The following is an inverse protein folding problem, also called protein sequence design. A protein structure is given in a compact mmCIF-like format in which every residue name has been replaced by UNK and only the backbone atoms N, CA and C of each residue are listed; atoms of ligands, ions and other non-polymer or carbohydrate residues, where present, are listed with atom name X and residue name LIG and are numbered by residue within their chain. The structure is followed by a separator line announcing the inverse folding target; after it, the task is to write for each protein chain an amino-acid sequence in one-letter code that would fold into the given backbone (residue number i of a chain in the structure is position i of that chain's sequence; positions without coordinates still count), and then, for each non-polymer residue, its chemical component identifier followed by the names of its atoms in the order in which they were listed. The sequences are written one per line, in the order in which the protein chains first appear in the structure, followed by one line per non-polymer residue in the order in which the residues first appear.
data_IF_934177269627
#
_entry.id   IF_934177269627
#
_cell.length_a   1.000
_cell.length_b   1.000
_cell.length_c   1.000
_cell.angle_alpha   90.00
_cell.angle_beta   90.00
_cell.angle_gamma   90.00
#
_symmetry.space_group_name_H-M   'P 1'
#
loop_
_entity.id
_entity.type
_entity.pdbx_description
1 polymer ?
#
# COMPACT_ATOMS: atom_id res chain seq x y z
N UNK A 1 -11.45 20.10 -14.34
CA UNK A 1 -11.41 19.66 -12.96
C UNK A 1 -11.59 20.55 -11.92
N UNK A 2 -12.39 20.42 -10.60
CA UNK A 2 -12.42 21.63 -9.86
C UNK A 2 -11.07 21.83 -9.55
N UNK A 3 -10.66 22.84 -9.12
CA UNK A 3 -9.11 23.36 -8.64
C UNK A 3 -8.61 22.50 -7.66
N UNK A 4 -7.60 22.13 -7.14
CA UNK A 4 -6.94 21.42 -6.13
C UNK A 4 -7.14 22.12 -5.19
N UNK A 5 -7.68 22.27 -3.51
CA UNK A 5 -7.86 23.16 -2.46
C UNK A 5 -6.79 22.76 -1.65
N UNK A 6 -5.94 24.05 -1.49
CA UNK A 6 -4.27 24.41 -1.24
C UNK A 6 -4.55 25.08 -0.11
N UNK A 7 -3.86 24.95 1.17
CA UNK A 7 -3.27 25.73 1.97
C UNK A 7 -2.38 26.68 1.89
N UNK A 8 -3.05 27.80 2.09
CA UNK A 8 -2.00 29.36 1.64
C UNK A 8 -0.40 29.42 2.78
N UNK A 9 0.65 29.32 2.54
CA UNK A 9 2.00 29.07 2.92
C UNK A 9 2.02 30.46 3.59
N UNK A 10 1.76 31.36 2.65
CA UNK A 10 1.97 32.97 3.25
C UNK A 10 1.70 33.14 4.17
N UNK A 11 0.31 32.96 4.57
CA UNK A 11 -0.16 33.19 6.20
C UNK A 11 0.20 32.18 7.43
N UNK A 12 1.21 31.33 7.07
CA UNK A 12 2.03 30.52 8.41
C UNK A 12 2.65 31.27 9.27
N UNK A 13 3.01 32.71 8.91
CA UNK A 13 3.62 33.37 9.90
C UNK A 13 2.56 33.91 10.64
N UNK A 14 1.32 34.56 10.14
CA UNK A 14 0.28 35.18 11.22
C UNK A 14 -0.52 34.01 11.72
N UNK A 15 -0.40 33.21 11.27
CA UNK A 15 -1.26 31.69 12.24
C UNK A 15 -2.34 31.93 13.06
N UNK A 16 -3.38 33.00 11.95
CA UNK A 16 -4.26 33.04 12.58
C UNK A 16 -5.42 32.17 12.44
N UNK A 17 -6.51 32.34 13.66
CA UNK A 17 -7.36 31.05 13.56
C UNK A 17 -7.91 30.95 12.81
N UNK A 18 -8.16 31.31 11.22
CA UNK A 18 -8.74 31.01 10.26
C UNK A 18 -7.91 30.01 9.64
N UNK A 19 -6.98 30.41 9.53
CA UNK A 19 -5.76 29.71 8.84
C UNK A 19 -5.68 28.13 9.82
N UNK A 20 -5.51 28.11 10.91
CA UNK A 20 -5.78 26.93 12.11
C UNK A 20 -7.32 26.33 11.52
N UNK A 21 -8.14 26.70 11.39
CA UNK A 21 -9.61 26.22 11.70
C UNK A 21 -9.57 25.33 9.92
N UNK A 22 -8.98 26.42 8.93
CA UNK A 22 -8.58 25.77 7.32
C UNK A 22 -7.76 23.80 7.61
N UNK A 23 -6.43 24.46 8.36
CA UNK A 23 -5.59 23.08 8.44
C UNK A 23 -6.17 22.02 9.25
N UNK A 24 -7.56 22.34 9.96
CA UNK A 24 -8.19 21.37 10.65
C UNK A 24 -8.95 20.50 9.61
N UNK A 25 -9.33 21.18 8.41
CA UNK A 25 -10.32 20.57 7.39
C UNK A 25 -9.55 19.79 6.93
N UNK A 26 -8.42 20.03 6.46
CA UNK A 26 -6.95 19.42 5.94
C UNK A 26 -6.47 17.89 6.73
N UNK A 27 -6.58 18.03 7.93
CA UNK A 27 -5.84 17.29 9.14
C UNK A 27 -7.25 16.01 8.97
N UNK A 28 -8.79 16.53 8.89
CA UNK A 28 -10.40 15.63 9.01
C UNK A 28 -9.68 14.90 7.67
N UNK A 29 -9.65 15.41 6.29
CA UNK A 29 -9.67 15.00 5.33
C UNK A 29 -8.29 14.21 4.81
N UNK A 30 -7.25 14.12 5.53
CA UNK A 30 -5.87 13.43 5.86
C UNK A 30 -6.38 12.00 6.83
N UNK A 31 -6.90 12.52 7.63
CA UNK A 31 -7.47 11.49 8.59
C UNK A 31 -8.16 10.23 7.90
N UNK A 32 -9.48 10.98 7.05
CA UNK A 32 -10.36 10.30 6.35
C UNK A 32 -9.63 9.41 4.50
N UNK A 33 -9.07 10.10 4.58
CA UNK A 33 -8.00 9.13 3.37
C UNK A 33 -6.91 7.83 3.85
N UNK A 34 -6.54 8.15 5.04
CA UNK A 34 -5.94 7.56 5.92
C UNK A 34 -6.54 6.05 6.15
N UNK A 35 -7.51 6.43 7.09
CA UNK A 35 -8.53 4.85 7.02
C UNK A 35 -8.97 4.71 5.93
N UNK A 36 -9.42 5.24 4.59
CA UNK A 36 -10.19 4.43 3.72
C UNK A 36 -8.77 3.53 3.21
N UNK A 37 -7.69 4.33 2.91
CA UNK A 37 -6.42 3.68 2.06
C UNK A 37 -5.46 2.28 3.26
N UNK A 38 -6.37 2.67 4.38
CA UNK A 38 -5.69 1.37 4.77
C UNK A 38 -6.76 0.16 4.92
N UNK A 39 -8.25 0.39 4.52
CA UNK A 39 -9.50 -0.53 4.66
C UNK A 39 -8.63 -1.17 3.00
N UNK A 40 -8.91 -0.58 1.87
CA UNK A 40 -8.28 -0.45 0.46
C UNK A 40 -6.74 -1.48 0.59
N UNK A 41 -5.48 -1.22 1.18
CA UNK A 41 -4.62 -1.69 1.75
C UNK A 41 -4.68 -3.39 1.94
N UNK A 42 -5.96 -3.57 3.09
CA UNK A 42 -5.89 -4.59 3.47
C UNK A 42 -6.75 -5.59 2.63
N UNK A 43 -7.68 -5.54 1.71
CA UNK A 43 -8.54 -5.65 0.81
C UNK A 43 -7.51 -6.03 -0.37
N UNK A 44 -6.77 -5.46 -0.75
CA UNK A 44 -5.36 -6.03 -1.74
C UNK A 44 -4.63 -7.08 -1.25
N UNK A 45 -4.13 -6.43 -0.11
CA UNK A 45 -3.25 -7.43 0.42
C UNK A 45 -3.53 -8.90 0.66
N UNK A 46 -5.02 -9.15 1.19
CA UNK A 46 -5.83 -10.53 0.71
C UNK A 46 -5.75 -10.83 -0.59
N UNK A 47 -5.63 -10.12 -1.67
CA UNK A 47 -5.81 -10.58 -3.16
C UNK A 47 -4.36 -11.40 -3.44
N UNK A 48 -3.32 -10.46 -2.87
CA UNK A 48 -2.03 -11.09 -2.98
C UNK A 48 -1.65 -12.03 -2.34
N UNK A 49 -2.14 -12.61 -1.06
CA UNK A 49 -1.68 -13.66 -0.21
C UNK A 49 -2.57 -14.61 -0.61
N UNK A 50 -3.85 -14.47 -1.43
CA UNK A 50 -4.45 -16.07 -1.49
C UNK A 50 -4.36 -16.09 -3.24
N UNK A 51 -3.59 -15.16 -3.54
CA UNK A 51 -2.87 -15.10 -5.10
C UNK A 51 -1.72 -16.34 -4.86
N UNK A 52 -0.80 -15.69 -4.44
CA UNK A 52 0.15 -16.72 -3.83
C UNK A 52 0.54 -17.97 -2.89
N UNK A 53 -1.07 -18.18 -2.17
CA UNK A 53 -1.51 -19.54 -2.12
C UNK A 53 -1.99 -20.42 -3.17
N UNK A 54 -2.54 -20.04 -4.07
CA UNK A 54 -2.88 -20.80 -5.01
C UNK A 54 -2.11 -20.64 -6.04
N UNK A 55 -0.93 -20.25 -6.05
CA UNK A 55 0.37 -20.60 -6.78
C UNK A 55 0.89 -21.69 -6.08
N UNK A 56 1.01 -21.60 -5.40
CA UNK A 56 1.73 -22.71 -4.09
C UNK A 56 0.94 -24.09 -4.14
N UNK A 57 0.08 -23.81 -3.86
CA UNK A 57 -1.40 -25.49 -4.01
C UNK A 57 -1.02 -26.12 -5.36
N UNK A 58 -1.44 -25.14 -6.67
CA UNK A 58 -1.45 -25.31 -7.96
C UNK A 58 -0.09 -26.27 -8.06
N UNK A 59 1.26 -25.04 -7.57
CA UNK A 59 2.58 -26.01 -7.76
C UNK A 59 2.61 -27.43 -7.15
N UNK A 60 2.36 -27.04 -5.78
CA UNK A 60 2.20 -28.92 -5.16
C UNK A 60 1.51 -30.10 -5.68
N UNK A 61 0.41 -29.54 -6.05
CA UNK A 61 -0.40 -30.40 -6.68
C UNK A 61 0.52 -30.95 -7.98
N UNK A 62 0.96 -30.37 -9.01
CA UNK A 62 1.59 -30.28 -9.81
C UNK A 62 3.01 -32.03 -9.63
N UNK A 63 3.60 -31.18 -8.30
CA UNK A 63 4.33 -31.80 -8.15
C UNK A 63 4.39 -33.68 -7.48
N UNK A 64 3.25 -33.63 -6.52
CA UNK A 64 2.37 -34.87 -6.16
C UNK A 64 1.96 -35.42 -7.34
N UNK A 65 1.36 -34.69 -8.58
CA UNK A 65 0.94 -35.81 -9.78
C UNK A 65 2.25 -36.70 -10.36
N UNK A 66 3.72 -35.94 -10.40
CA UNK A 66 4.73 -36.32 -10.89
C UNK A 66 5.24 -37.56 -9.67
N UNK A 67 4.89 -37.23 -8.90
CA UNK A 67 5.78 -38.38 -7.51
C UNK A 67 4.93 -39.68 -7.30
N UNK A 68 3.69 -39.90 -8.13
CA UNK A 68 2.44 -41.06 -8.31
C UNK A 68 3.67 -42.00 -8.96
N UNK A 69 4.58 -42.00 -9.86
CA UNK A 69 5.42 -43.28 -10.14
C UNK A 69 6.39 -43.71 -9.23
N UNK A 70 6.77 -43.09 -8.37
CA UNK A 70 7.88 -43.10 -7.18
C UNK A 70 7.28 -44.03 -6.11
N UNK A 71 5.61 -43.71 -6.20
CA UNK A 71 5.21 -44.53 -5.22
C UNK A 71 5.01 -45.93 -4.76
N UNK A 72 5.70 -46.85 -4.54
CA UNK A 72 5.25 -48.18 -3.83
C UNK A 72 4.10 -48.42 -3.57
N UNK A 73 3.16 -48.74 -4.70
CA UNK A 73 1.88 -49.44 -4.22
C UNK A 73 1.71 -50.89 -4.88
N UNK A 74 1.32 -51.58 -3.06
CA UNK A 74 1.65 -53.08 -2.89
C UNK A 74 0.68 -54.32 -4.08
N UNK A 75 -0.65 -53.12 -4.29
CA UNK A 75 -1.43 -53.86 -5.28
C UNK A 75 -0.85 -53.32 -6.60
N UNK A 76 0.01 -51.87 -6.97
CA UNK A 76 -0.26 -51.61 -8.27
C UNK A 76 0.65 -52.34 -9.17
N UNK A 77 0.32 -53.16 -10.21
CA UNK A 77 0.51 -53.38 -11.86
C UNK A 77 1.69 -51.82 -12.21
N UNK A 78 1.86 -52.35 -13.38
CA UNK A 78 2.43 -51.32 -13.95
C UNK A 78 1.41 -50.88 -15.08
N UNK A 79 0.91 -49.62 -14.65
CA UNK A 79 -0.33 -49.27 -14.89
C UNK A 79 0.12 -47.56 -16.22
N UNK A 80 0.65 -48.55 -17.13
CA UNK A 80 1.33 -47.04 -17.74
C UNK A 80 0.49 -46.19 -18.35
N UNK A 81 -0.97 -46.35 -18.43
CA UNK A 81 -1.93 -45.72 -18.94
C UNK A 81 -2.52 -44.75 -17.87
N UNK A 82 -2.18 -45.21 -16.60
CA UNK A 82 -2.83 -43.84 -15.58
C UNK A 82 -1.32 -43.17 -15.49
N UNK A 83 0.04 -43.68 -15.56
CA UNK A 83 1.00 -42.79 -15.34
C UNK A 83 1.63 -41.77 -16.44
N UNK A 84 0.94 -42.17 -17.63
CA UNK A 84 1.41 -40.99 -18.69
C UNK A 84 0.13 -39.92 -18.48
N UNK A 85 -0.99 -40.82 -18.26
CA UNK A 85 -2.17 -39.64 -17.72
C UNK A 85 -1.57 -38.98 -16.94
N UNK A 86 -1.43 -38.65 -15.56
CA UNK A 86 -0.77 -38.17 -14.61
C UNK A 86 0.52 -36.96 -15.04
N UNK A 87 1.44 -37.76 -15.81
CA UNK A 87 2.09 -36.93 -16.35
C UNK A 87 1.70 -35.62 -17.39
N UNK A 88 0.55 -35.74 -18.42
CA UNK A 88 0.27 -35.03 -18.72
C UNK A 88 -0.86 -33.83 -18.13
N UNK A 89 -1.33 -34.46 -17.17
CA UNK A 89 -2.00 -33.56 -16.04
C UNK A 89 -1.25 -33.01 -14.95
N UNK A 90 0.01 -33.37 -14.91
CA UNK A 90 1.10 -32.47 -14.05
C UNK A 90 1.61 -31.62 -14.66
N UNK A 91 2.02 -31.56 -16.43
CA UNK A 91 2.33 -30.54 -17.08
C UNK A 91 1.67 -29.06 -17.36
N UNK A 92 0.58 -29.34 -17.79
CA UNK A 92 -0.75 -28.79 -17.51
C UNK A 92 -0.75 -28.18 -16.13
N UNK A 93 -1.32 -28.32 -15.12
CA UNK A 93 -1.16 -27.50 -13.57
C UNK A 93 0.21 -27.37 -13.54
N UNK A 94 1.12 -27.72 -13.97
CA UNK A 94 2.69 -26.78 -13.89
C UNK A 94 2.40 -25.29 -14.73
N UNK A 95 2.41 -25.50 -15.49
CA UNK A 95 2.06 -23.92 -16.67
C UNK A 95 0.64 -23.07 -15.76
N UNK A 96 -0.10 -23.79 -15.06
CA UNK A 96 -1.24 -23.02 -15.05
C UNK A 96 -0.44 -22.19 -13.41
N UNK A 97 0.10 -23.43 -12.21
CA UNK A 97 1.04 -22.83 -11.13
C UNK A 97 1.92 -21.48 -11.56
N UNK A 98 2.50 -21.77 -12.83
CA UNK A 98 3.53 -20.93 -13.31
C UNK A 98 2.69 -19.39 -13.93
N UNK A 99 1.69 -19.24 -14.44
CA UNK A 99 0.62 -18.26 -14.63
C UNK A 99 0.32 -17.65 -13.27
N UNK A 100 -0.39 -18.69 -12.57
CA UNK A 100 -0.24 -17.73 -10.80
C UNK A 100 1.08 -16.92 -10.30
N UNK A 101 2.06 -17.81 -10.71
CA UNK A 101 3.29 -16.98 -10.19
C UNK A 101 4.02 -15.87 -11.11
N UNK A 102 3.57 -15.69 -11.73
CA UNK A 102 3.60 -14.68 -13.15
C UNK A 102 2.79 -13.70 -12.14
N UNK A 103 1.01 -13.88 -12.12
CA UNK A 103 0.52 -13.22 -11.43
C UNK A 103 1.22 -12.08 -10.06
N UNK A 104 1.26 -13.30 -9.36
CA UNK A 104 1.67 -13.04 -8.06
C UNK A 104 2.83 -11.39 -7.96
N UNK A 105 3.78 -12.34 -8.77
CA UNK A 105 5.10 -11.10 -9.13
C UNK A 105 4.71 -9.70 -9.44
N UNK A 106 3.54 -9.93 -10.31
CA UNK A 106 2.93 -8.27 -11.37
C UNK A 106 2.50 -7.98 -10.12
N UNK A 107 1.56 -8.45 -8.98
CA UNK A 107 0.26 -7.83 -7.83
C UNK A 107 1.58 -7.73 -6.82
N UNK A 108 2.74 -8.15 -6.28
CA UNK A 108 3.46 -7.43 -5.46
C UNK A 108 4.02 -6.31 -5.95
N UNK A 109 4.56 -6.22 -7.46
CA UNK A 109 5.45 -5.08 -8.05
C UNK A 109 4.08 -3.70 -8.42
N UNK A 110 3.46 -4.06 -9.18
CA UNK A 110 2.20 -3.34 -9.89
C UNK A 110 0.92 -2.79 -8.65
N UNK A 111 0.39 -3.47 -7.99
CA UNK A 111 -0.42 -2.90 -6.87
C UNK A 111 -0.13 -2.94 -5.42
N UNK A 112 0.82 -4.28 -4.82
CA UNK A 112 1.35 -3.77 -3.33
C UNK A 112 2.10 -2.81 -2.98
N UNK A 113 3.08 -2.98 -4.21
CA UNK A 113 4.31 -1.82 -3.50
C UNK A 113 3.56 -0.46 -3.60
N UNK A 114 2.99 0.24 -4.68
CA UNK A 114 2.43 1.56 -5.02
C UNK A 114 1.66 1.64 -3.52
N UNK A 115 0.57 0.80 -3.36
CA UNK A 115 -0.32 1.44 -2.15
C UNK A 115 0.78 1.19 -0.50
N UNK A 116 1.42 -0.08 -0.73
CA UNK A 116 2.50 0.26 0.65
C UNK A 116 3.23 1.83 0.49
N UNK A 117 4.05 2.00 -0.43
CA UNK A 117 4.90 3.19 -0.24
C UNK A 117 4.12 4.25 0.33
N UNK A 118 2.73 4.25 -0.34
CA UNK A 118 1.78 5.65 0.10
C UNK A 118 1.76 6.00 1.49
N UNK A 119 1.20 4.13 1.88
CA UNK A 119 0.92 3.88 3.28
C UNK A 119 1.99 4.36 4.70
N UNK A 120 2.87 3.53 4.15
CA UNK A 120 4.23 3.70 4.68
C UNK A 120 5.12 4.51 4.85
N UNK A 121 5.22 5.41 3.61
CA UNK A 121 6.41 6.74 3.21
C UNK A 121 5.42 7.92 3.39
N UNK A 122 4.08 8.06 2.77
CA UNK A 122 3.45 9.79 2.64
C UNK A 122 2.65 9.83 3.76
N UNK A 123 1.92 9.03 4.18
CA UNK A 123 0.68 8.76 5.30
C UNK A 123 1.74 8.93 6.30
N UNK A 124 2.72 8.41 6.57
CA UNK A 124 3.40 8.46 7.49
C UNK A 124 4.32 9.99 7.79
N UNK A 125 4.57 10.16 6.83
CA UNK A 125 5.32 12.10 6.68
C UNK A 125 4.35 12.51 7.40
N UNK A 126 3.43 13.11 6.71
CA UNK A 126 2.00 13.86 7.24
C UNK A 126 1.50 13.44 9.17
N UNK A 127 1.76 12.29 9.55
CA UNK A 127 1.94 12.32 11.35
C UNK A 127 3.16 12.96 11.68
N UNK A 128 4.23 12.60 11.16
CA UNK A 128 5.52 12.91 11.69
C UNK A 128 5.53 15.08 11.35
N UNK A 129 5.34 15.46 10.47
CA UNK A 129 5.36 16.61 10.14
C UNK A 129 4.17 17.16 11.39
N UNK A 130 3.27 15.99 11.46
CA UNK A 130 1.58 17.28 12.74
C UNK A 130 2.24 17.22 13.57
N UNK A 131 3.38 16.64 13.96
CA UNK A 131 3.91 16.56 15.46
C UNK A 131 4.64 16.45 15.88
N UNK A 132 5.71 17.14 14.59
CA UNK A 132 6.88 18.06 14.99
C UNK A 132 5.95 19.70 15.13
N UNK A 133 4.75 20.26 14.62
CA UNK A 133 4.46 21.27 14.18
C UNK A 133 3.98 21.25 15.89
N UNK A 134 3.04 20.15 16.25
CA UNK A 134 2.37 20.33 17.10
C UNK A 134 3.42 20.50 18.27
N UNK A 135 4.27 19.82 18.36
CA UNK A 135 5.80 20.10 19.59
C UNK A 135 5.87 21.87 19.24
N UNK A 136 6.44 22.48 18.07
CA UNK A 136 7.04 23.54 17.90
C UNK A 136 5.75 24.45 18.44
N UNK A 137 4.33 24.53 18.28
CA UNK A 137 3.39 25.32 18.28
C UNK A 137 3.67 25.35 20.12
N UNK A 138 3.33 24.29 21.02
CA UNK A 138 3.16 24.62 22.34
C UNK A 138 4.46 24.39 22.69
N UNK A 139 5.64 25.02 22.50
CA UNK A 139 6.75 25.63 22.39
C UNK A 139 7.29 26.58 22.71
N UNK A 140 6.55 26.87 21.27
CA UNK A 140 5.79 29.22 20.96
C UNK A 140 5.03 29.42 22.24
N UNK A 141 3.85 29.15 22.30
CA UNK A 141 2.60 28.98 23.39
C UNK A 141 3.48 28.83 24.77
N UNK A 142 4.04 28.29 24.93
CA UNK A 142 5.07 28.20 26.29
C UNK A 142 5.84 29.62 26.92
N UNK A 143 6.69 29.87 25.33
CA UNK A 143 7.66 30.91 25.14
C UNK A 143 7.02 32.07 25.31
N UNK A 144 5.69 32.15 24.75
CA UNK A 144 4.92 33.95 24.66
C UNK A 144 4.60 34.02 26.00
N UNK A 145 3.70 32.75 26.53
CA UNK A 145 3.38 32.95 27.83
C UNK A 145 4.46 33.77 28.82
N UNK A 146 5.82 33.01 28.95
CA UNK A 146 6.45 33.08 29.82
C UNK A 146 7.05 35.01 29.59
N UNK A 147 7.06 34.82 28.32
CA UNK A 147 7.71 36.39 27.74
C UNK A 147 6.46 38.04 28.36
N UNK A 148 5.39 36.91 28.40
CA UNK A 148 3.78 38.52 28.35
C UNK A 148 4.25 38.33 29.87
N UNK A 149 4.51 38.00 30.56
CA UNK A 149 4.59 37.86 32.55
C UNK A 149 6.13 38.49 32.92
N UNK A 150 6.65 38.99 32.33
CA UNK A 150 8.25 39.98 32.42
C UNK A 150 7.41 41.43 32.93
N UNK A 151 8.01 41.52 34.32
CA UNK A 151 7.56 42.77 35.27
C UNK A 151 8.42 43.91 34.31
N UNK A 152 7.30 45.04 34.55
CA UNK A 152 7.53 46.33 33.47
C UNK A 152 7.82 47.22 34.71
N UNK A 153 8.37 46.75 36.51
CA UNK A 153 8.75 47.66 37.61
C UNK A 153 9.41 47.38 38.19
N UNK A 154 10.51 46.08 37.63
CA UNK A 154 11.73 45.63 37.81
C UNK A 154 12.50 44.38 36.43
N UNK A 155 13.09 45.40 35.69
CA UNK A 155 13.55 45.14 34.32
C UNK A 155 15.12 44.54 35.07
N UNK A 156 15.30 43.40 34.25
CA UNK A 156 16.44 42.34 34.23
C UNK A 156 16.88 41.95 32.73
N UNK A 157 17.83 42.95 32.47
CA UNK A 157 18.18 43.04 31.15
C UNK A 157 18.65 41.59 30.63
N UNK A 158 19.26 40.70 31.77
CA UNK A 158 19.61 39.16 31.35
C UNK A 158 18.38 38.65 31.14
N UNK A 159 17.52 38.44 32.01
CA UNK A 159 16.30 37.65 32.21
C UNK A 159 15.21 38.23 30.43
N UNK A 160 15.33 39.83 30.60
CA UNK A 160 14.65 39.99 29.30
C UNK A 160 15.42 39.39 27.66
N UNK A 161 16.44 39.58 27.92
CA UNK A 161 16.96 38.53 26.51
C UNK A 161 16.69 37.64 26.61
N UNK A 162 17.11 36.93 27.99
CA UNK A 162 17.12 35.13 27.44
C UNK A 162 15.67 34.87 26.88
N UNK A 163 14.28 35.34 27.94
CA UNK A 163 13.33 34.94 27.05
C UNK A 163 12.89 35.39 25.89
N UNK A 164 12.97 36.61 25.76
CA UNK A 164 13.40 37.42 23.90
C UNK A 164 13.77 36.32 23.26
N UNK A 165 14.97 35.60 23.06
CA UNK A 165 15.47 35.00 22.53
C UNK A 165 14.71 33.64 22.26
N UNK A 166 14.28 33.08 23.32
CA UNK A 166 13.10 31.69 24.04
C UNK A 166 12.06 31.87 22.71
N UNK A 167 11.44 33.12 22.85
CA UNK A 167 10.49 33.71 22.02
C UNK A 167 11.19 33.51 20.22
N UNK A 168 11.91 33.99 20.23
CA UNK A 168 12.32 34.10 18.77
C UNK A 168 12.51 32.76 18.24
N UNK A 169 13.36 31.95 19.26
CA UNK A 169 13.59 30.51 18.51
C UNK A 169 12.66 29.44 18.51
N UNK A 170 11.97 29.70 19.24
CA UNK A 170 10.21 29.19 19.05
C UNK A 170 9.07 29.08 17.98
N UNK A 171 9.04 31.21 17.89
CA UNK A 171 8.54 31.14 16.76
C UNK A 171 9.24 30.67 15.10
N UNK A 172 10.12 31.36 15.01
CA UNK A 172 11.18 30.34 14.14
C UNK A 172 10.85 29.14 13.98
N UNK A 173 10.87 27.90 14.96
CA UNK A 173 10.39 26.80 14.65
C UNK A 173 9.34 26.33 14.22
N UNK A 174 8.42 27.15 14.76
CA UNK A 174 7.02 26.30 14.36
C UNK A 174 6.57 27.32 13.42
N UNK A 175 7.15 28.42 12.98
CA UNK A 175 6.78 29.08 11.35
C UNK A 175 7.50 27.47 10.48
N UNK A 176 8.69 27.07 10.51
CA UNK A 176 9.40 26.41 10.00
C UNK A 176 8.45 24.62 9.43
N UNK A 177 7.87 24.78 11.22
CA UNK A 177 7.59 23.15 10.89
C UNK A 177 6.05 23.73 10.39
N UNK A 178 4.93 24.32 10.22
CA UNK A 178 4.16 24.78 9.94
C UNK A 178 3.92 24.85 7.91
N UNK A 179 4.95 25.85 8.10
CA UNK A 179 5.35 25.56 6.22
C UNK A 179 5.43 24.39 5.45
N UNK A 180 6.39 23.50 6.19
CA UNK A 180 6.66 22.06 5.76
C UNK A 180 5.56 21.50 5.63
N UNK A 181 4.39 21.65 7.40
CA UNK A 181 3.25 21.20 7.34
C UNK A 181 2.25 20.84 6.00
N UNK A 182 2.22 21.92 6.17
CA UNK A 182 1.11 23.34 5.01
C UNK A 182 1.70 22.14 3.96
N UNK A 183 2.84 22.37 3.16
CA UNK A 183 3.54 21.58 1.85
C UNK A 183 3.35 20.47 1.75
N UNK A 184 3.77 19.53 2.71
CA UNK A 184 3.47 17.76 2.63
C UNK A 184 1.56 17.58 2.13
N UNK A 185 0.86 18.67 3.30
CA UNK A 185 -0.45 18.49 3.29
C UNK A 185 -1.52 18.85 1.67
N UNK A 186 -0.43 20.34 0.98
CA UNK A 186 -0.92 20.31 -0.16
C UNK A 186 -0.21 19.07 -0.80
N UNK A 187 0.50 18.29 -1.06
CA UNK A 187 1.03 17.33 -1.98
C UNK A 187 0.49 16.28 -1.77
N UNK A 188 -0.20 16.24 -0.17
CA UNK A 188 -1.21 14.26 -0.44
C UNK A 188 -2.46 15.21 -0.85
N UNK A 189 -2.86 16.29 -1.47
CA UNK A 189 -4.14 16.50 -2.21
C UNK A 189 -3.69 16.05 -3.58
N UNK A 190 -2.59 15.86 -4.54
CA UNK A 190 -2.43 15.14 -5.47
C UNK A 190 -1.92 13.94 -5.31
N UNK A 191 -0.89 13.04 -4.51
CA UNK A 191 -1.09 11.92 -4.28
C UNK A 191 -1.53 11.10 -3.87
N UNK A 192 -2.91 11.60 -3.33
CA UNK A 192 -4.07 10.66 -2.97
C UNK A 192 -4.82 10.32 -4.37
N UNK A 193 -4.61 10.80 -5.05
CA UNK A 193 -5.50 10.16 -6.61
C UNK A 193 -4.36 9.39 -7.32
N UNK A 194 -3.18 9.48 -7.52
CA UNK A 194 -2.14 8.70 -7.94
C UNK A 194 -2.36 7.27 -7.18
N UNK A 195 -1.76 7.60 -5.98
CA UNK A 195 -2.30 6.15 -5.09
C UNK A 195 -3.31 5.59 -4.88
N UNK A 196 -4.39 6.07 -4.99
CA UNK A 196 -5.72 5.46 -5.34
C UNK A 196 -5.76 4.29 -7.28
N UNK A 197 -5.58 5.36 -8.29
CA UNK A 197 -5.23 4.84 -9.18
C UNK A 197 -4.84 3.87 -9.94
N UNK A 198 -3.37 3.94 -8.85
CA UNK A 198 -1.82 3.16 -9.70
C UNK A 198 -2.00 1.96 -9.32
N UNK A 199 -2.27 1.51 -7.96
CA UNK A 199 -2.35 0.09 -7.56
C UNK A 199 -3.37 -0.30 -8.76
N UNK A 200 -5.03 -0.16 -8.92
CA UNK A 200 -6.15 -0.25 -9.57
C UNK A 200 -5.26 -0.51 -11.16
N UNK A 201 -4.95 0.22 -11.99
CA UNK A 201 -4.10 0.19 -13.29
C UNK A 201 -3.40 -1.26 -12.91
N UNK A 202 -2.28 -1.14 -12.50
CA UNK A 202 -1.27 -2.44 -12.08
C UNK A 202 -2.33 -3.98 -11.91
N UNK A 203 -3.19 -3.79 -11.18
CA UNK A 203 -3.60 -4.80 -10.98
C UNK A 203 -4.64 -5.21 -12.43
N UNK A 204 -5.10 -4.33 -13.48
CA UNK A 204 -6.20 -4.41 -14.22
C UNK A 204 -5.44 -5.05 -15.07
N UNK A 205 -4.12 -4.56 -15.44
CA UNK A 205 -3.15 -4.92 -16.04
C UNK A 205 -2.59 -6.33 -16.15
N UNK A 206 -2.42 -6.92 -14.36
CA UNK A 206 -1.68 -7.86 -14.22
C UNK A 206 -2.65 -9.08 -14.81
N UNK A 207 -3.89 -8.90 -14.62
CA UNK A 207 -5.02 -9.71 -14.80
C UNK A 207 -5.42 -9.59 -15.94
N UNK A 208 -5.28 -8.57 -17.02
CA UNK A 208 -5.30 -9.18 -18.66
C UNK A 208 -4.12 -9.83 -19.27
N UNK A 209 -3.03 -10.18 -18.65
CA UNK A 209 -1.94 -10.88 -19.07
C UNK A 209 -1.98 -12.16 -18.04
N UNK A 210 -2.89 -12.26 -17.13
CA UNK A 210 -2.74 -13.55 -16.39
C UNK A 210 -4.13 -14.51 -17.60
N UNK A 211 -4.99 -13.52 -17.64
CA UNK A 211 -6.05 -14.03 -18.45
C UNK A 211 -5.34 -14.78 -20.06
N UNK A 212 -4.75 -13.83 -20.75
CA UNK A 212 -4.40 -14.26 -22.28
C UNK A 212 -3.44 -15.33 -21.93
N UNK A 213 -2.49 -15.72 -21.43
CA UNK A 213 -1.21 -16.84 -20.70
C UNK A 213 -2.38 -18.07 -20.11
N UNK A 214 -3.34 -18.08 -19.48
CA UNK A 214 -4.02 -18.67 -19.00
C UNK A 214 -4.53 -19.50 -20.26
N UNK A 215 -5.44 -18.79 -21.21
CA UNK A 215 -6.35 -18.85 -22.33
C UNK A 215 -4.87 -19.67 -23.41
N UNK A 216 -3.82 -19.54 -23.93
CA UNK A 216 -2.90 -20.12 -24.57
C UNK A 216 -2.84 -21.35 -24.21
N UNK A 217 -2.51 -21.73 -22.69
CA UNK A 217 -2.27 -22.84 -22.38
C UNK A 217 -3.73 -23.58 -22.28
N UNK A 218 -4.67 -23.43 -22.15
CA UNK A 218 -5.94 -24.42 -22.41
C UNK A 218 -6.64 -24.25 -23.93
N UNK A 219 -5.91 -25.19 -24.85
CA UNK A 219 -6.38 -24.81 -26.02
C UNK A 219 -7.26 -26.31 -26.32
N UNK A 220 -7.21 -26.42 -27.39
CA UNK A 220 -8.21 -27.31 -27.78
C UNK A 220 -7.68 -28.71 -28.07
N UNK A 221 -6.24 -29.21 -27.61
CA UNK A 221 -6.02 -30.24 -27.48
C UNK A 221 -5.75 -30.76 -26.60
N UNK A 222 -6.13 -29.87 -25.09
CA UNK A 222 -6.46 -30.15 -23.86
C UNK A 222 -7.77 -30.41 -23.58
N UNK A 223 -8.59 -29.85 -24.44
CA UNK A 223 -10.31 -30.04 -24.19
C UNK A 223 -9.97 -31.61 -24.99
N UNK A 224 -9.51 -32.01 -25.98
CA UNK A 224 -9.48 -33.23 -26.30
C UNK A 224 -9.19 -34.46 -25.07
N UNK A 225 -8.08 -33.96 -24.94
CA UNK A 225 -7.45 -35.23 -23.86
C UNK A 225 -8.46 -35.05 -22.88
N UNK A 226 -9.17 -34.07 -22.38
CA UNK A 226 -10.21 -34.66 -20.93
C UNK A 226 -11.51 -34.89 -21.34
N UNK A 227 -11.57 -35.10 -22.48
CA UNK A 227 -12.89 -35.70 -23.13
C UNK A 227 -12.60 -37.37 -23.38
N UNK A 228 -11.47 -37.36 -23.69
CA UNK A 228 -10.79 -38.89 -23.87
C UNK A 228 -10.93 -39.78 -22.32
N UNK A 229 -10.09 -38.98 -22.01
CA UNK A 229 -10.41 -39.38 -20.29
C UNK A 229 -11.47 -39.86 -19.55
N UNK A 230 -12.17 -38.41 -19.60
CA UNK A 230 -13.73 -38.69 -19.62
C UNK A 230 -14.48 -40.01 -20.18
N UNK A 231 -14.38 -40.22 -21.24
CA UNK A 231 -14.59 -41.55 -21.67
C UNK A 231 -14.19 -42.95 -21.60
N UNK A 232 -12.54 -42.65 -20.51
CA UNK A 232 -12.17 -44.02 -20.28
C UNK A 232 -12.30 -43.87 -18.64
N UNK A 233 -13.05 -43.19 -18.02
CA UNK A 233 -13.15 -42.94 -16.65
C UNK A 233 -14.82 -43.39 -16.35
N UNK A 234 -15.83 -43.42 -17.68
CA UNK A 234 -16.93 -44.23 -17.79
C UNK A 234 -17.04 -45.60 -18.11
N UNK A 235 -15.98 -46.05 -19.02
CA UNK A 235 -15.91 -47.14 -19.54
C UNK A 235 -15.54 -47.93 -18.02
N UNK A 236 -15.16 -47.46 -17.06
CA UNK A 236 -14.89 -48.73 -15.62
C UNK A 236 -16.05 -49.00 -15.06
#
# INVERSE_FOLDING_TARGET
MPGIDKLPIEETLEDSPQTRSLLGVFEEDATAISNYMNQLYQAMHRIYDAQNELSAATHLTSKLLKEYEKQRFPLGGDDEVMSSTLQQFSKVIDELSSCHAVLSTQLADAMMFPISQFKERDLKEILTLKEVFQIASNDHDAAINRYSRLSKKRENDKVKYEVTEDVYTSRKKQHQTMMHYFCALNTLQYKKKIALLEPLLGYMQAQISFFKMGSENLNGQLEEFLANIGTSVQNV
#
